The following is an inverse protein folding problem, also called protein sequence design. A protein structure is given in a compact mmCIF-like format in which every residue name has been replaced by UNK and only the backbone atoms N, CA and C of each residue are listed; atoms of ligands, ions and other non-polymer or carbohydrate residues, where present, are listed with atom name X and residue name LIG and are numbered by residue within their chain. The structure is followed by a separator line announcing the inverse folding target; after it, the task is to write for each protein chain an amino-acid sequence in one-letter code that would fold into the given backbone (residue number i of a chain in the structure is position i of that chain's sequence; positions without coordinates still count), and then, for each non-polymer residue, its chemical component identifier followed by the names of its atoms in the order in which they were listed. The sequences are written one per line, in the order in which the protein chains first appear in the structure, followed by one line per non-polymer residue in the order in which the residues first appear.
data_IF_307992298034
#
_entry.id   IF_307992298034
#
_cell.length_a   1.000
_cell.length_b   1.000
_cell.length_c   1.000
_cell.angle_alpha   90.00
_cell.angle_beta   90.00
_cell.angle_gamma   90.00
#
_symmetry.space_group_name_H-M   'P 1'
#
loop_
_entity.id
_entity.type
_entity.pdbx_description
1 polymer ?
#
# COMPACT_ATOMS: atom_id res chain seq x y z
N UNK A 1 18.54 -16.42 7.32
CA UNK A 1 18.85 -15.12 7.52
C UNK A 1 18.16 -14.10 8.66
N UNK A 2 18.62 -13.43 9.79
CA UNK A 2 18.12 -13.47 10.84
C UNK A 2 18.04 -11.72 10.74
N UNK A 3 17.24 -10.97 10.30
CA UNK A 3 17.47 -9.43 10.70
C UNK A 3 17.26 -9.19 12.13
N UNK A 4 17.96 -8.77 12.54
CA UNK A 4 17.49 -7.84 13.84
C UNK A 4 17.69 -6.78 13.71
N UNK A 5 16.22 -6.52 14.06
CA UNK A 5 15.98 -5.06 14.37
C UNK A 5 16.62 -4.59 15.48
N UNK A 6 17.48 -3.46 15.39
CA UNK A 6 17.72 -2.42 16.22
C UNK A 6 17.98 -1.24 15.88
N UNK A 7 16.68 -0.20 16.29
CA UNK A 7 16.63 0.74 16.22
C UNK A 7 16.71 1.73 14.76
N UNK A 8 17.20 1.03 13.98
CA UNK A 8 17.39 2.10 12.93
C UNK A 8 16.37 1.68 11.30
N UNK A 9 15.61 1.96 11.01
CA UNK A 9 14.81 2.07 9.92
C UNK A 9 15.48 2.10 9.39
N UNK A 10 16.12 1.40 7.94
CA UNK A 10 16.92 1.61 6.92
C UNK A 10 16.36 2.91 6.02
N UNK A 11 17.23 3.43 5.58
CA UNK A 11 16.60 4.13 4.29
C UNK A 11 16.18 3.76 3.30
N UNK A 12 16.77 2.95 2.85
CA UNK A 12 15.83 2.24 1.62
C UNK A 12 14.74 1.37 1.77
N UNK A 13 14.45 1.20 3.42
CA UNK A 13 13.12 0.40 3.76
C UNK A 13 12.55 1.82 3.55
N UNK A 14 12.58 2.93 4.14
CA UNK A 14 11.78 4.58 4.00
C UNK A 14 11.26 4.72 2.71
N UNK A 15 11.98 4.64 2.00
CA UNK A 15 12.31 4.94 0.54
C UNK A 15 10.81 4.03 -0.41
N UNK A 16 10.94 2.70 -0.10
CA UNK A 16 10.84 1.61 -0.69
C UNK A 16 8.61 2.01 -0.02
N UNK A 17 8.74 2.01 1.45
CA UNK A 17 7.52 2.63 1.85
C UNK A 17 6.97 3.34 1.40
N UNK A 18 7.77 5.08 1.01
CA UNK A 18 6.83 5.83 0.40
C UNK A 18 6.56 5.61 -1.01
N UNK A 19 6.93 4.75 -2.11
CA UNK A 19 7.13 4.54 -3.08
C UNK A 19 5.62 3.42 -3.08
N UNK A 20 5.43 2.61 -2.27
CA UNK A 20 4.13 2.34 -1.74
C UNK A 20 2.99 2.77 -2.00
N UNK A 21 3.22 3.90 -1.05
CA UNK A 21 2.45 4.77 -0.47
C UNK A 21 2.03 5.59 -1.53
N UNK A 22 2.51 6.07 -2.73
CA UNK A 22 2.76 7.24 -3.53
C UNK A 22 1.63 6.02 -4.81
N UNK A 23 2.31 5.01 -4.87
CA UNK A 23 1.29 3.97 -5.82
C UNK A 23 0.10 3.74 -5.30
N UNK A 24 0.14 3.71 -3.98
CA UNK A 24 -1.60 3.43 -3.14
C UNK A 24 -2.47 4.43 -3.91
N UNK A 25 -1.46 5.88 -3.10
CA UNK A 25 -2.53 7.24 -3.81
C UNK A 25 -2.76 7.47 -4.86
N UNK A 26 -2.04 7.38 -5.95
CA UNK A 26 -2.30 7.42 -7.76
C UNK A 26 -3.04 6.48 -8.11
N UNK A 27 -3.21 5.22 -7.47
CA UNK A 27 -4.53 4.17 -8.05
C UNK A 27 -5.61 4.49 -6.96
N UNK A 28 -5.75 5.40 -5.75
CA UNK A 28 -7.14 5.66 -5.45
C UNK A 28 -7.42 6.97 -6.33
N UNK A 29 -6.54 7.90 -6.46
CA UNK A 29 -6.64 9.00 -7.19
C UNK A 29 -8.03 8.84 -8.29
N UNK A 30 -7.31 7.71 -9.81
CA UNK A 30 -8.01 7.02 -10.75
C UNK A 30 -9.04 6.26 -10.27
N UNK A 31 -9.45 5.73 -9.24
CA UNK A 31 -10.65 4.80 -8.67
C UNK A 31 -11.23 6.25 -8.51
N UNK A 32 -10.79 7.04 -7.55
CA UNK A 32 -12.11 8.27 -7.48
C UNK A 32 -12.36 8.70 -8.63
N UNK A 33 -11.93 9.49 -9.90
CA UNK A 33 -12.33 9.90 -10.88
C UNK A 33 -12.89 9.10 -11.66
N UNK A 34 -13.10 7.65 -11.68
CA UNK A 34 -13.73 6.36 -12.70
C UNK A 34 -15.26 6.56 -11.52
N UNK A 35 -15.29 7.00 -10.21
CA UNK A 35 -16.56 7.10 -9.04
C UNK A 35 -17.24 8.08 -9.76
N UNK A 36 -16.72 9.39 -9.81
CA UNK A 36 -16.64 10.69 -10.02
C UNK A 36 -17.56 10.67 -11.67
N UNK A 37 -17.00 9.97 -12.79
CA UNK A 37 -17.22 10.12 -13.58
C UNK A 37 -18.60 9.34 -14.08
N UNK A 38 -18.62 7.86 -13.21
CA UNK A 38 -19.56 7.22 -13.04
C UNK A 38 -19.73 6.15 -14.57
N UNK A 39 -18.17 5.93 -14.38
CA UNK A 39 -17.82 4.85 -15.20
C UNK A 39 -17.31 3.57 -13.97
N UNK A 40 -18.62 2.50 -14.91
CA UNK A 40 -18.51 1.56 -13.60
C UNK A 40 -17.63 0.50 -14.38
N UNK A 41 -16.81 -0.13 -15.86
CA UNK A 41 -16.19 -0.54 -16.16
C UNK A 41 -14.63 0.40 -15.64
N UNK A 42 -14.42 0.98 -16.11
CA UNK A 42 -13.43 1.76 -15.56
C UNK A 42 -13.05 1.02 -14.46
N UNK A 43 -14.34 2.04 -13.15
CA UNK A 43 -14.21 1.82 -11.88
C UNK A 43 -13.75 0.48 -11.46
N UNK A 44 -13.94 -0.69 -11.88
CA UNK A 44 -14.13 -2.28 -11.63
C UNK A 44 -12.40 -2.56 -12.02
N UNK A 45 -11.98 -1.88 -13.12
CA UNK A 45 -10.53 -1.96 -13.06
C UNK A 45 -9.60 -1.47 -12.31
N UNK A 46 -9.83 -0.14 -12.09
CA UNK A 46 -9.16 1.16 -10.69
C UNK A 46 -9.11 -0.01 -9.76
N UNK A 47 -10.24 -0.33 -9.46
CA UNK A 47 -11.09 -1.07 -7.83
C UNK A 47 -9.48 -2.29 -7.41
N UNK A 48 -9.33 -3.06 -8.68
CA UNK A 48 -8.71 -4.20 -8.78
C UNK A 48 -7.30 -3.77 -9.07
N UNK A 49 -6.52 -2.65 -8.99
CA UNK A 49 -5.21 -2.17 -8.91
C UNK A 49 -5.02 -1.16 -7.62
N UNK A 50 -6.08 -0.61 -7.36
CA UNK A 50 -5.94 0.08 -5.85
C UNK A 50 -5.87 -1.14 -5.21
N UNK A 51 -6.54 -2.73 -5.00
CA UNK A 51 -6.33 -3.43 -4.10
C UNK A 51 -5.02 -4.08 -4.44
N UNK A 52 -4.69 -4.09 -5.43
CA UNK A 52 -3.10 -4.91 -5.48
C UNK A 52 -1.47 -3.88 -4.97
N UNK A 53 -2.27 -2.66 -5.57
CA UNK A 53 -1.60 -1.13 -4.44
C UNK A 53 -1.53 -1.38 -3.11
N UNK A 54 -2.63 -1.89 -2.25
CA UNK A 54 -2.93 -1.82 -1.10
C UNK A 54 -2.18 -3.51 -0.44
N UNK A 55 -2.90 -4.27 -1.76
CA UNK A 55 -2.08 -5.55 -1.22
C UNK A 55 -0.53 -5.56 -1.02
N UNK A 56 0.05 -5.21 -1.79
CA UNK A 56 1.59 -5.09 -2.05
C UNK A 56 2.21 -4.37 -0.80
N UNK A 57 1.34 -2.82 -0.64
CA UNK A 57 1.70 -2.23 0.76
C UNK A 57 1.76 -3.55 2.10
N UNK A 58 0.90 -4.18 2.36
CA UNK A 58 0.74 -5.06 3.49
C UNK A 58 1.30 -5.94 3.71
N UNK A 59 1.77 -6.43 2.57
CA UNK A 59 2.59 -7.91 2.39
C UNK A 59 4.08 -7.36 2.26
N UNK A 60 4.15 -5.75 2.11
CA UNK A 60 6.00 -5.06 2.90
C UNK A 60 5.96 -5.27 4.27
N UNK A 61 4.81 -4.80 5.14
CA UNK A 61 4.99 -4.46 6.40
C UNK A 61 5.39 -5.65 7.13
N UNK A 62 5.21 -7.08 7.44
CA UNK A 62 5.23 -8.12 7.88
C UNK A 62 7.09 -8.31 7.47
N UNK A 63 7.46 -8.24 6.43
CA UNK A 63 9.03 -8.51 6.15
C UNK A 63 9.68 -7.66 6.36
N UNK A 64 9.21 -6.37 7.29
CA UNK A 64 9.85 -5.09 7.96
C UNK A 64 9.42 -5.26 9.12
N UNK A 65 8.85 -6.57 9.77
CA UNK A 65 8.45 -6.93 11.27
C UNK A 65 7.58 -6.07 11.70
N UNK A 66 7.16 -4.67 11.33
CA UNK A 66 5.61 -4.21 11.16
C UNK A 66 4.72 -5.09 11.28
N UNK A 67 4.19 -5.45 12.35
CA UNK A 67 2.64 -5.95 12.48
C UNK A 67 1.33 -5.34 12.24
N UNK A 68 0.87 -5.62 10.74
CA UNK A 68 -0.26 -4.79 10.31
C UNK A 68 -1.36 -5.35 10.98
N UNK A 69 -1.67 -6.70 11.61
CA UNK A 69 -2.86 -6.79 12.60
C UNK A 69 -2.88 -5.78 14.25
N UNK A 70 -1.98 -4.97 14.55
CA UNK A 70 -1.60 -4.12 15.40
C UNK A 70 -2.67 -3.45 14.77
N UNK A 71 -2.74 -2.83 13.71
CA UNK A 71 -3.41 -1.31 13.21
C UNK A 71 -4.59 -1.11 13.27
N UNK A 72 -5.44 -2.48 13.30
CA UNK A 72 -6.57 -2.48 12.99
C UNK A 72 -7.41 -3.01 14.21
N UNK A 73 -6.92 -2.56 15.13
CA UNK A 73 -7.20 -2.84 16.73
C UNK A 73 -7.24 -1.77 17.60
N UNK A 74 -7.81 -0.50 17.27
CA UNK A 74 -8.28 0.56 18.59
C UNK A 74 -9.43 1.45 17.65
#
# INVERSE_FOLDING_TARGET
MQVTMTGVIDDHVLQRYRELLDAEDAAFDELEHAYEEGDRDHYETDLATWQAAIGAKLAYLPRMGIDAQSLVTT
#
